data_IF_921856190347
#
_entry.id   IF_921856190347
#
_cell.length_a   1.000
_cell.length_b   1.000
_cell.length_c   1.000
_cell.angle_alpha   90.00
_cell.angle_beta   90.00
_cell.angle_gamma   90.00
#
_symmetry.space_group_name_H-M   'P 1'
#
loop_
_entity.id
_entity.type
_entity.pdbx_description
1 polymer ?
#
# COMPACT_ATOMS: atom_id res chain seq x y z
N UNK A 1 -7.33 2.05 20.81
CA UNK A 1 -6.95 1.03 21.69
C UNK A 1 -5.49 0.18 21.17
N UNK A 2 -6.21 -0.55 20.09
CA UNK A 2 -4.84 -1.78 19.09
C UNK A 2 -3.91 -0.70 18.44
N UNK A 3 -4.31 0.53 17.50
CA UNK A 3 -3.88 0.99 16.83
C UNK A 3 -2.47 2.04 17.42
N UNK A 4 -2.36 1.90 19.01
CA UNK A 4 -1.46 2.86 19.47
C UNK A 4 -0.76 1.04 20.99
N UNK A 5 -1.67 0.68 21.14
CA UNK A 5 -0.85 -0.59 22.26
C UNK A 5 0.08 -1.10 22.09
N UNK A 6 -0.39 -1.48 20.61
CA UNK A 6 0.27 -2.84 19.49
C UNK A 6 1.52 -2.24 19.30
N UNK A 7 1.78 -1.28 18.77
CA UNK A 7 2.86 -0.45 17.86
C UNK A 7 4.15 -0.47 19.25
N UNK A 8 3.33 0.06 20.44
CA UNK A 8 4.32 0.57 21.82
C UNK A 8 4.74 -1.03 22.03
N UNK A 9 3.96 -1.64 22.41
CA UNK A 9 4.66 -3.08 23.02
C UNK A 9 5.23 -3.72 22.51
N UNK A 10 5.28 -3.81 20.63
CA UNK A 10 6.09 -4.05 19.28
C UNK A 10 7.85 -3.75 19.90
N UNK A 11 7.69 -2.69 19.51
CA UNK A 11 9.28 -1.62 19.89
C UNK A 11 9.63 -1.95 21.32
N UNK A 12 8.58 -2.08 22.15
CA UNK A 12 9.42 -2.41 23.63
C UNK A 12 10.35 -3.59 24.00
N UNK A 13 9.50 -4.57 22.88
CA UNK A 13 10.27 -6.47 23.40
C UNK A 13 10.92 -6.39 22.04
N UNK A 14 11.10 -5.81 20.89
CA UNK A 14 11.20 -6.92 20.03
C UNK A 14 12.27 -5.19 18.91
N UNK A 15 12.08 -4.51 19.03
CA UNK A 15 12.61 -3.00 18.45
C UNK A 15 12.27 -2.98 16.70
N UNK A 16 10.49 -3.85 16.79
CA UNK A 16 10.29 -3.39 15.65
C UNK A 16 8.99 -3.19 16.18
N UNK A 17 8.08 -2.25 15.22
CA UNK A 17 6.83 -1.48 14.86
C UNK A 17 5.95 -2.46 14.00
N UNK A 18 4.69 -3.10 14.75
CA UNK A 18 3.88 -3.41 14.17
C UNK A 18 2.49 -2.23 14.17
N UNK A 19 2.09 -1.91 12.52
CA UNK A 19 1.18 -1.61 12.94
C UNK A 19 -0.52 -2.12 12.88
N UNK A 20 -0.87 -1.69 14.05
CA UNK A 20 -2.55 -2.41 13.60
C UNK A 20 -3.78 -1.03 12.89
N UNK A 21 -4.23 -1.48 12.33
CA UNK A 21 -5.33 -1.12 11.40
C UNK A 21 -6.52 -2.09 11.27
N UNK A 22 -7.70 -1.57 12.10
CA UNK A 22 -8.91 -1.76 11.88
C UNK A 22 -9.45 -2.35 10.29
N UNK A 23 -9.81 -3.06 9.70
CA UNK A 23 -9.97 -3.56 8.10
C UNK A 23 -11.53 -2.21 7.64
N UNK A 24 -11.25 -1.76 6.96
CA UNK A 24 -11.81 -0.13 6.61
C UNK A 24 -13.64 -0.76 6.26
N UNK A 25 -14.94 -0.87 7.07
CA UNK A 25 -15.97 -1.13 6.65
C UNK A 25 -16.23 -0.55 5.18
N UNK A 26 -17.02 -1.26 4.64
CA UNK A 26 -17.83 -1.05 3.43
C UNK A 26 -19.44 -1.52 3.56
N UNK A 27 -20.41 -1.05 2.92
CA UNK A 27 -21.47 -1.71 3.05
C UNK A 27 -21.81 -2.85 1.72
N UNK A 28 -22.03 -3.78 1.28
CA UNK A 28 -22.05 -4.50 0.27
C UNK A 28 -23.35 -4.61 -0.65
N UNK A 29 -24.51 -3.93 0.21
CA UNK A 29 -25.96 -3.84 -0.32
C UNK A 29 -25.84 -2.47 -1.35
N UNK A 30 -24.32 -1.53 -0.99
CA UNK A 30 -24.79 -0.55 -1.90
C UNK A 30 -23.90 -0.55 -3.23
N UNK A 31 -23.29 -1.69 -3.52
CA UNK A 31 -22.70 -1.87 -4.94
C UNK A 31 -23.55 -2.54 -5.43
N UNK A 32 -23.21 -1.87 -7.10
CA UNK A 32 -24.21 -1.82 -8.11
C UNK A 32 -24.26 -3.50 -8.57
N UNK A 33 -23.32 -4.43 -8.50
CA UNK A 33 -23.31 -5.63 -9.02
C UNK A 33 -22.79 -6.49 -7.56
N UNK A 34 -23.79 -6.92 -6.72
CA UNK A 34 -23.59 -8.09 -6.08
C UNK A 34 -22.76 -8.93 -5.71
N UNK A 35 -22.85 -9.42 -7.35
CA UNK A 35 -22.09 -11.04 -7.27
C UNK A 35 -20.49 -10.81 -7.51
N UNK A 36 -20.04 -9.45 -8.27
CA UNK A 36 -18.68 -9.58 -8.34
C UNK A 36 -18.09 -8.22 -7.56
N UNK A 37 -18.86 -7.47 -6.80
CA UNK A 37 -18.68 -5.90 -6.18
C UNK A 37 -17.70 -6.06 -4.72
N UNK A 38 -17.82 -7.64 -4.00
CA UNK A 38 -16.85 -7.88 -3.08
C UNK A 38 -15.56 -7.96 -3.68
N UNK A 39 -15.10 -8.42 -4.69
CA UNK A 39 -14.13 -9.09 -5.43
C UNK A 39 -13.32 -7.88 -6.24
N UNK A 40 -14.73 -6.99 -6.72
CA UNK A 40 -13.67 -5.42 -7.29
C UNK A 40 -13.46 -4.84 -6.12
N UNK A 41 -14.13 -4.47 -4.71
CA UNK A 41 -13.59 -3.95 -3.55
C UNK A 41 -12.27 -4.87 -3.19
N UNK A 42 -12.12 -5.75 -3.02
CA UNK A 42 -10.72 -6.33 -3.00
C UNK A 42 -9.69 -5.86 -3.99
N UNK A 43 -9.93 -6.27 -5.11
CA UNK A 43 -8.71 -6.23 -6.35
C UNK A 43 -8.59 -4.46 -6.18
N UNK A 44 -9.24 -3.71 -6.04
CA UNK A 44 -9.04 -1.81 -5.77
C UNK A 44 -7.88 -1.95 -5.18
N UNK A 45 -7.99 -2.08 -4.42
CA UNK A 45 -6.19 -1.76 -3.31
C UNK A 45 -4.93 -2.52 -3.55
N UNK A 46 -4.58 -3.45 -4.35
CA UNK A 46 -3.82 -3.73 -5.05
C UNK A 46 -3.55 -3.19 -6.72
N UNK A 47 -4.78 -3.07 -6.92
CA UNK A 47 -5.03 -1.98 -8.53
C UNK A 47 -4.02 -0.59 -8.46
N UNK A 48 -4.55 -0.01 -6.98
CA UNK A 48 -4.37 1.32 -6.91
C UNK A 48 -2.95 1.57 -6.71
N UNK A 49 -2.60 0.40 -5.77
CA UNK A 49 -0.89 0.36 -5.21
C UNK A 49 0.19 0.23 -6.68
N UNK A 50 -0.46 -0.97 -7.32
CA UNK A 50 0.30 -1.32 -8.69
C UNK A 50 0.42 0.13 -9.52
N UNK A 51 -0.74 1.10 -9.70
CA UNK A 51 -1.11 2.07 -11.04
C UNK A 51 -0.05 2.93 -10.29
N UNK A 52 -0.13 3.41 -8.78
CA UNK A 52 1.41 4.52 -7.86
C UNK A 52 2.83 3.93 -8.50
N UNK A 53 3.00 3.20 -8.04
CA UNK A 53 4.62 2.08 -8.77
C UNK A 53 4.77 2.07 -10.05
N UNK A 54 3.46 2.10 -10.81
CA UNK A 54 4.33 2.07 -12.60
C UNK A 54 4.18 3.82 -12.49
N UNK A 55 3.37 5.15 -12.15
CA UNK A 55 3.59 6.29 -12.69
C UNK A 55 4.97 6.59 -11.69
N UNK A 56 5.18 6.26 -10.66
CA UNK A 56 6.81 6.86 -10.32
C UNK A 56 8.06 5.96 -10.72
N UNK A 57 7.69 4.72 -11.39
CA UNK A 57 8.61 4.00 -12.27
C UNK A 57 8.94 4.55 -13.40
N UNK A 58 7.99 5.30 -14.22
CA UNK A 58 8.11 5.94 -15.51
C UNK A 58 7.92 7.10 -15.29
N UNK A 59 8.22 8.02 -14.33
CA UNK A 59 9.13 9.11 -13.78
C UNK A 59 10.02 9.28 -13.63
N UNK A 60 10.85 8.01 -13.03
CA UNK A 60 12.16 7.43 -12.31
C UNK A 60 12.74 7.44 -13.87
N UNK A 61 12.06 6.63 -14.54
CA UNK A 61 12.80 6.23 -16.08
C UNK A 61 12.71 7.51 -16.93
N UNK A 62 11.93 8.12 -16.61
CA UNK A 62 12.04 9.27 -17.86
C UNK A 62 12.99 10.30 -17.42
N UNK A 63 13.00 10.63 -16.17
CA UNK A 63 14.31 12.07 -15.69
C UNK A 63 15.74 10.98 -14.75
N UNK A 64 15.59 9.99 -15.28
CA UNK A 64 17.34 9.11 -14.80
C UNK A 64 18.38 9.73 -14.91
N UNK A 65 18.32 10.77 -15.84
CA UNK A 65 19.81 11.11 -16.11
C UNK A 65 19.72 12.72 -15.66
N UNK A 66 18.57 13.04 -14.72
CA UNK A 66 18.25 14.49 -14.71
C UNK A 66 18.45 14.72 -13.41
N UNK A 67 17.16 13.93 -12.59
CA UNK A 67 17.24 13.83 -11.43
C UNK A 67 18.30 13.90 -10.16
N UNK A 68 17.70 14.94 -9.11
CA UNK A 68 19.21 14.49 -8.13
C UNK A 68 18.74 13.30 -7.30
N UNK A 69 20.05 12.76 -6.91
CA UNK A 69 20.47 11.39 -6.43
C UNK A 69 19.20 11.60 -4.73
N UNK A 70 18.46 12.59 -4.19
CA UNK A 70 17.49 12.21 -2.90
C UNK A 70 16.36 11.96 -3.73
N UNK A 71 16.06 12.56 -4.95
CA UNK A 71 14.76 12.86 -5.40
C UNK A 71 14.62 11.01 -6.11
N UNK A 72 15.38 10.65 -6.76
CA UNK A 72 15.34 9.18 -7.12
C UNK A 72 15.28 8.47 -6.29
N UNK A 73 16.11 8.12 -5.08
CA UNK A 73 15.89 7.39 -3.85
C UNK A 73 14.27 7.64 -3.21
N UNK A 74 14.29 8.80 -2.98
CA UNK A 74 12.41 8.73 -2.63
C UNK A 74 11.45 7.64 -4.05
N UNK A 75 11.67 8.32 -5.30
CA UNK A 75 10.64 7.60 -6.00
C UNK A 75 11.02 6.21 -5.96
N UNK A 76 12.28 5.61 -5.96
CA UNK A 76 12.36 4.21 -5.89
C UNK A 76 11.67 3.78 -4.37
N UNK A 77 11.65 4.44 -3.46
CA UNK A 77 11.11 4.00 -2.10
C UNK A 77 9.75 3.74 -2.63
N UNK A 78 8.98 4.81 -3.11
CA UNK A 78 7.71 4.99 -3.33
C UNK A 78 7.15 3.75 -4.09
N UNK A 79 8.31 3.49 -5.18
CA UNK A 79 7.80 2.54 -6.01
C UNK A 79 7.73 0.82 -5.15
N UNK A 80 8.95 0.92 -4.44
CA UNK A 80 9.42 -0.53 -3.75
C UNK A 80 7.78 -0.89 -2.89
N UNK A 81 7.34 0.37 -2.18
CA UNK A 81 7.03 0.26 -0.70
C UNK A 81 5.20 -0.17 -1.36
N UNK A 82 5.28 0.56 -2.48
CA UNK A 82 3.63 0.23 -3.47
C UNK A 82 3.33 -0.57 -3.72
N UNK A 83 4.47 -1.39 -4.24
CA UNK A 83 4.55 -3.20 -5.16
C UNK A 83 4.31 -4.05 -3.78
N UNK A 84 5.18 -3.80 -2.51
CA UNK A 84 5.14 -4.60 -1.76
C UNK A 84 3.53 -4.60 -0.76
N UNK A 85 3.17 -3.44 -0.85
CA UNK A 85 1.60 -3.19 -0.40
C UNK A 85 0.80 -3.83 -1.23
N UNK A 86 0.93 -4.48 -2.81
CA UNK A 86 0.24 -4.29 -4.01
C UNK A 86 0.44 -6.15 -3.60
N UNK A 87 1.31 -6.38 -3.39
CA UNK A 87 1.60 -8.22 -3.26
C UNK A 87 0.60 -8.73 -1.57
N UNK A 88 1.13 -7.53 -1.05
CA UNK A 88 0.56 -7.73 0.54
C UNK A 88 -1.00 -8.24 1.10
N UNK A 89 -1.47 -7.10 -0.36
CA UNK A 89 -2.88 -7.47 -0.61
C UNK A 89 -3.81 -8.06 -1.46
N UNK A 90 -2.81 -9.00 -2.31
CA UNK A 90 -3.30 -10.11 -2.59
C UNK A 90 -3.06 -11.10 -1.61
N UNK A 91 -2.33 -11.15 -1.21
CA UNK A 91 -1.68 -12.70 0.07
C UNK A 91 -3.35 -12.99 0.42
N UNK A 92 -3.99 -14.37 0.58
CA UNK A 92 -5.15 -14.31 0.92
C UNK A 92 -5.50 -14.77 2.43
#
# INVERSE_FOLDING_TARGET
>A
MGSVLLPVFTYLIGGFIFGWAKPVPYNPYNLKNQRWGPALVGGAGPASNIFVALVFAALLRAFSASAPEPLAAIFTTIVFVNILLAVFNLVP
#
